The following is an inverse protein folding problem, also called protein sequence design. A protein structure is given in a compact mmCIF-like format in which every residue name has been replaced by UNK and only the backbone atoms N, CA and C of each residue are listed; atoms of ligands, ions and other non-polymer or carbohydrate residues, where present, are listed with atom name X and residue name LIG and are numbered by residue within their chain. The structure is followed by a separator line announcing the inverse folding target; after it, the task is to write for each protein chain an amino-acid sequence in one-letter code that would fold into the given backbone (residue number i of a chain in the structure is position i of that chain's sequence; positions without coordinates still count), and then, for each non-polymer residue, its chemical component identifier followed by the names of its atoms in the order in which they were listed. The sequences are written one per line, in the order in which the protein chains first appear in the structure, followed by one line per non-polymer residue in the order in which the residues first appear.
data_IF_338494282608
#
_entry.id   IF_338494282608
#
_cell.length_a   1.000
_cell.length_b   1.000
_cell.length_c   1.000
_cell.angle_alpha   90.00
_cell.angle_beta   90.00
_cell.angle_gamma   90.00
#
_symmetry.space_group_name_H-M   'P 1'
#
loop_
_entity.id
_entity.type
_entity.pdbx_description
1 polymer ?
#
# COMPACT_ATOMS: atom_id res chain seq x y z
N UNK A 1 -21.85 -100.25 0.91
CA UNK A 1 -22.33 -98.82 0.11
C UNK A 1 -22.90 -97.63 1.49
N UNK A 2 -22.83 -98.03 2.85
CA UNK A 2 -22.94 -96.48 3.63
C UNK A 2 -21.65 -96.06 3.78
N UNK A 3 -20.15 -96.55 3.40
CA UNK A 3 -19.27 -95.85 3.91
C UNK A 3 -18.84 -94.35 3.04
N UNK A 4 -19.07 -94.62 1.44
CA UNK A 4 -19.10 -93.97 0.40
C UNK A 4 -19.61 -92.28 1.00
N UNK A 5 -20.86 -92.61 1.49
CA UNK A 5 -21.82 -91.81 1.77
C UNK A 5 -21.33 -90.71 2.85
N UNK A 6 -20.78 -91.22 3.50
CA UNK A 6 -19.97 -90.49 4.74
C UNK A 6 -18.85 -89.87 4.46
N UNK A 7 -18.18 -90.22 3.41
CA UNK A 7 -16.69 -89.54 3.11
C UNK A 7 -17.03 -88.30 2.49
N UNK A 8 -18.32 -89.13 1.25
CA UNK A 8 -18.66 -87.60 0.75
C UNK A 8 -19.39 -86.87 1.28
N UNK A 9 -20.29 -86.72 2.02
CA UNK A 9 -20.23 -85.26 3.17
C UNK A 9 -19.71 -84.93 3.72
N UNK A 10 -18.66 -85.66 4.81
CA UNK A 10 -17.86 -84.69 5.35
C UNK A 10 -16.57 -83.83 4.31
N UNK A 11 -16.38 -84.54 3.21
CA UNK A 11 -15.86 -83.75 2.32
C UNK A 11 -16.57 -82.41 1.60
N UNK A 12 -17.75 -82.69 1.19
CA UNK A 12 -18.61 -81.25 1.09
C UNK A 12 -19.15 -80.26 2.09
N UNK A 13 -18.79 -80.79 3.51
CA UNK A 13 -19.14 -79.84 4.69
C UNK A 13 -17.57 -79.11 5.00
N UNK A 14 -16.65 -79.95 4.75
CA UNK A 14 -15.10 -79.06 4.33
C UNK A 14 -15.27 -78.36 3.41
N UNK A 15 -15.52 -78.21 2.16
CA UNK A 15 -15.98 -77.66 0.76
C UNK A 15 -16.62 -76.42 1.42
N UNK A 16 -17.79 -76.60 1.90
CA UNK A 16 -18.46 -75.79 2.64
C UNK A 16 -18.78 -74.72 4.03
N UNK A 17 -17.56 -75.25 4.28
CA UNK A 17 -17.30 -74.78 5.41
C UNK A 17 -15.79 -73.93 5.70
N UNK A 18 -15.47 -73.84 4.24
CA UNK A 18 -14.20 -73.42 3.38
C UNK A 18 -14.56 -72.08 2.70
N UNK A 19 -15.91 -72.40 1.89
CA UNK A 19 -16.12 -71.53 0.85
C UNK A 19 -16.98 -70.34 1.81
N UNK A 20 -17.54 -69.93 2.86
CA UNK A 20 -18.11 -69.05 3.32
C UNK A 20 -16.84 -67.94 3.94
N UNK A 21 -15.59 -68.53 4.27
CA UNK A 21 -14.16 -67.79 4.24
C UNK A 21 -13.66 -67.32 3.17
N UNK A 22 -14.89 -66.58 2.43
CA UNK A 22 -14.23 -65.45 0.95
C UNK A 22 -13.54 -63.96 1.68
N UNK A 23 -12.51 -64.36 2.44
CA UNK A 23 -11.88 -62.81 3.01
C UNK A 23 -12.17 -62.25 1.19
N UNK A 24 -12.63 -61.52 0.87
CA UNK A 24 -12.63 -60.26 0.20
C UNK A 24 -11.09 -59.63 0.41
N UNK A 25 -10.07 -59.68 0.31
CA UNK A 25 -9.22 -58.98 0.47
C UNK A 25 -9.64 -57.42 -0.21
N UNK A 26 -10.49 -56.83 0.39
CA UNK A 26 -10.73 -55.74 0.92
C UNK A 26 -9.52 -55.20 1.40
N UNK A 27 -8.93 -54.23 0.93
CA UNK A 27 -7.54 -53.61 0.99
C UNK A 27 -7.90 -53.02 2.01
N UNK A 28 -7.27 -53.18 3.12
CA UNK A 28 -7.70 -52.50 4.31
C UNK A 28 -8.08 -51.48 4.58
N UNK A 29 -7.07 -50.70 4.07
CA UNK A 29 -6.31 -49.68 3.93
C UNK A 29 -7.78 -48.68 2.94
N UNK A 30 -8.00 -49.23 1.68
CA UNK A 30 -8.87 -48.75 1.19
C UNK A 30 -10.31 -48.28 1.41
N UNK A 31 -11.12 -49.31 2.30
CA UNK A 31 -11.59 -49.69 3.41
C UNK A 31 -11.99 -48.71 4.42
N UNK A 32 -11.43 -48.50 5.07
CA UNK A 32 -10.81 -47.63 5.89
C UNK A 32 -10.76 -46.19 5.75
N UNK A 33 -9.79 -45.96 4.66
CA UNK A 33 -9.55 -44.76 4.38
C UNK A 33 -11.18 -44.06 3.59
N UNK A 34 -11.78 -45.17 3.09
CA UNK A 34 -13.24 -44.75 2.11
C UNK A 34 -13.97 -44.09 3.54
N UNK A 35 -14.15 -45.40 4.52
CA UNK A 35 -14.94 -44.96 5.67
C UNK A 35 -14.47 -43.63 6.53
N UNK A 36 -13.33 -43.06 6.90
CA UNK A 36 -12.87 -42.09 7.09
C UNK A 36 -12.92 -41.05 6.42
N UNK A 37 -12.91 -40.91 4.89
CA UNK A 37 -13.19 -40.02 4.15
C UNK A 37 -14.80 -39.34 4.00
N UNK A 38 -15.59 -40.51 4.63
CA UNK A 38 -17.12 -40.44 4.54
C UNK A 38 -17.15 -39.79 5.75
N UNK A 39 -16.45 -39.99 6.88
CA UNK A 39 -16.75 -39.80 8.78
C UNK A 39 -16.45 -38.41 8.13
N UNK A 40 -15.71 -37.85 7.95
CA UNK A 40 -15.20 -36.21 7.71
C UNK A 40 -16.19 -35.46 6.85
N UNK A 41 -16.94 -35.99 5.31
CA UNK A 41 -17.47 -35.78 5.29
C UNK A 41 -18.85 -35.28 5.84
N UNK A 42 -19.17 -36.23 6.38
CA UNK A 42 -20.74 -36.09 7.29
C UNK A 42 -20.70 -35.28 8.62
N UNK A 43 -19.33 -35.39 9.20
CA UNK A 43 -18.79 -34.47 10.47
C UNK A 43 -18.50 -32.61 9.82
N UNK A 44 -18.23 -33.07 8.87
CA UNK A 44 -18.17 -31.91 7.79
C UNK A 44 -19.37 -31.31 7.54
N UNK A 45 -20.54 -31.84 7.01
CA UNK A 45 -21.88 -31.61 6.74
C UNK A 45 -23.09 -31.18 7.90
N UNK A 46 -22.63 -31.94 9.05
CA UNK A 46 -23.29 -31.56 10.17
C UNK A 46 -22.98 -30.20 11.13
N UNK A 47 -21.22 -30.18 11.04
CA UNK A 47 -20.86 -28.85 11.26
C UNK A 47 -21.63 -27.77 10.27
N UNK A 48 -21.28 -27.82 9.53
CA UNK A 48 -22.14 -26.61 8.33
C UNK A 48 -23.68 -26.27 8.59
N UNK A 49 -24.37 -27.80 8.28
CA UNK A 49 -25.49 -27.99 8.75
C UNK A 49 -25.97 -27.42 9.98
N UNK A 50 -25.02 -27.39 10.88
CA UNK A 50 -25.93 -26.77 12.55
C UNK A 50 -26.37 -25.40 12.59
N UNK A 51 -27.01 -25.52 13.12
CA UNK A 51 -28.24 -23.74 13.57
C UNK A 51 -27.28 -22.78 14.09
N UNK A 52 -26.20 -23.12 14.89
CA UNK A 52 -25.47 -22.25 15.60
C UNK A 52 -23.96 -22.17 14.53
N UNK A 53 -23.63 -23.07 13.41
CA UNK A 53 -22.46 -22.56 12.91
C UNK A 53 -23.37 -21.86 11.21
N UNK A 54 -24.90 -22.12 11.12
CA UNK A 54 -24.90 -21.34 9.61
C UNK A 54 -25.49 -19.81 10.69
N UNK A 55 -26.22 -20.03 11.70
CA UNK A 55 -26.19 -18.83 12.49
C UNK A 55 -25.10 -17.57 12.74
N UNK A 56 -23.76 -18.20 12.81
CA UNK A 56 -21.96 -17.76 12.78
C UNK A 56 -22.14 -17.20 11.88
N UNK A 57 -21.84 -18.02 10.46
CA UNK A 57 -21.62 -17.87 9.23
C UNK A 57 -22.62 -16.68 8.43
N UNK A 58 -23.76 -16.88 8.54
CA UNK A 58 -24.62 -15.35 8.35
C UNK A 58 -24.56 -14.02 9.55
N UNK A 59 -24.61 -13.85 10.50
CA UNK A 59 -23.57 -13.30 11.25
C UNK A 59 -22.13 -12.59 10.98
N UNK A 60 -21.35 -13.57 10.64
CA UNK A 60 -20.08 -13.49 10.31
C UNK A 60 -20.35 -12.92 8.70
N UNK A 61 -21.01 -13.53 7.56
CA UNK A 61 -21.58 -12.61 6.38
C UNK A 61 -22.57 -11.84 6.39
N UNK A 62 -23.00 -11.18 7.43
CA UNK A 62 -24.23 -9.91 7.79
C UNK A 62 -22.68 -8.60 8.06
N UNK A 63 -22.06 -9.52 9.28
CA UNK A 63 -20.98 -8.42 9.81
C UNK A 63 -19.43 -7.69 8.54
N UNK A 64 -19.17 -9.03 7.49
CA UNK A 64 -18.40 -8.86 6.16
C UNK A 64 -18.66 -7.78 5.15
N UNK A 65 -20.11 -8.15 4.85
CA UNK A 65 -20.84 -7.24 3.92
C UNK A 65 -21.04 -5.72 4.49
N UNK A 66 -20.72 -5.59 6.44
CA UNK A 66 -20.90 -4.11 6.77
C UNK A 66 -19.25 -3.23 6.57
N UNK A 67 -18.22 -3.97 6.93
CA UNK A 67 -16.42 -3.59 6.58
C UNK A 67 -16.18 -3.93 4.86
N UNK A 68 -17.08 -4.00 4.09
CA UNK A 68 -17.31 -4.39 2.80
C UNK A 68 -17.09 -2.72 1.50
N UNK A 69 -17.76 -1.74 2.27
CA UNK A 69 -18.20 -0.36 2.02
C UNK A 69 -17.90 0.35 3.33
N UNK A 70 -17.19 1.91 3.04
CA UNK A 70 -16.72 3.05 3.49
C UNK A 70 -16.44 4.09 2.46
N UNK A 71 -16.86 5.21 3.43
CA UNK A 71 -16.66 6.43 3.07
C UNK A 71 -15.44 6.77 4.10
N UNK A 72 -14.57 7.38 4.15
CA UNK A 72 -13.40 8.07 5.17
C UNK A 72 -12.91 9.33 5.06
N UNK A 73 -12.75 9.83 5.85
CA UNK A 73 -11.47 11.26 5.75
C UNK A 73 -10.20 10.72 6.45
N UNK A 74 -8.93 10.77 5.34
CA UNK A 74 -7.95 10.72 5.86
C UNK A 74 -7.05 11.85 5.83
N UNK A 75 -6.48 11.22 7.04
CA UNK A 75 -5.11 12.22 7.40
C UNK A 75 -3.68 11.69 7.93
N UNK A 76 -3.01 11.77 7.04
CA UNK A 76 -1.51 11.04 6.89
C UNK A 76 0.34 12.15 6.34
N UNK A 77 0.93 11.43 7.00
CA UNK A 77 2.08 11.62 6.62
C UNK A 77 3.22 10.53 5.81
N UNK A 78 3.52 11.25 5.12
CA UNK A 78 4.88 10.88 4.60
C UNK A 78 6.18 10.96 4.26
N UNK A 79 7.16 9.99 3.86
CA UNK A 79 8.42 10.44 3.48
C UNK A 79 8.31 10.24 2.29
N UNK A 80 9.39 10.78 1.28
CA UNK A 80 9.93 10.51 0.09
C UNK A 80 11.54 10.38 -0.15
N UNK A 81 11.53 9.50 -0.70
CA UNK A 81 13.16 9.95 -1.67
C UNK A 81 13.55 10.76 -2.30
N UNK A 82 14.35 11.65 -2.09
CA UNK A 82 14.71 12.28 -3.10
C UNK A 82 16.51 12.73 -3.01
N UNK A 83 16.44 12.04 -4.93
CA UNK A 83 17.99 11.99 -5.50
C UNK A 83 18.56 13.47 -6.05
N UNK A 84 19.37 14.50 -5.17
CA UNK A 84 19.90 16.01 -5.51
C UNK A 84 21.02 15.69 -6.21
N UNK A 85 21.40 14.29 -6.15
CA UNK A 85 22.62 13.88 -6.91
C UNK A 85 23.64 14.83 -8.45
N UNK A 86 22.47 15.43 -9.22
CA UNK A 86 23.10 16.09 -10.02
C UNK A 86 22.99 17.72 -9.33
N UNK A 87 22.38 18.43 -8.65
CA UNK A 87 21.65 19.04 -7.96
C UNK A 87 22.68 19.61 -6.99
N UNK A 88 23.08 18.87 -6.30
CA UNK A 88 24.25 19.25 -5.19
C UNK A 88 25.27 19.12 -6.07
N UNK A 89 25.82 18.73 -7.27
CA UNK A 89 27.16 18.30 -8.64
C UNK A 89 27.07 20.25 -8.73
N UNK A 90 26.15 20.41 -9.28
CA UNK A 90 26.08 21.55 -9.64
C UNK A 90 26.41 22.93 -8.66
N UNK A 91 25.76 22.87 -7.45
CA UNK A 91 25.92 24.02 -6.33
C UNK A 91 27.26 23.39 -5.94
N UNK A 92 27.60 22.34 -5.83
CA UNK A 92 29.03 22.43 -4.83
C UNK A 92 29.91 23.60 -5.68
N UNK A 93 30.08 23.81 -6.48
CA UNK A 93 30.85 24.56 -7.44
C UNK A 93 30.56 25.99 -7.15
N UNK A 94 29.61 26.45 -6.14
CA UNK A 94 29.12 27.54 -5.54
C UNK A 94 29.33 27.54 -4.04
N UNK A 95 30.22 26.75 -3.56
CA UNK A 95 29.68 26.49 -2.48
C UNK A 95 29.35 25.92 -1.27
N UNK A 96 28.03 25.46 -1.89
CA UNK A 96 26.60 25.04 -1.07
C UNK A 96 26.98 24.17 -0.44
N UNK A 97 26.40 23.13 0.68
CA UNK A 97 26.53 21.91 0.83
C UNK A 97 25.45 21.47 0.27
N UNK A 98 25.67 20.55 0.01
CA UNK A 98 24.71 19.74 -0.14
C UNK A 98 23.50 18.65 0.14
N UNK A 99 22.64 19.14 -0.32
CA UNK A 99 20.71 18.45 0.03
C UNK A 99 21.16 17.03 0.33
N UNK A 100 20.71 16.42 1.11
CA UNK A 100 20.72 15.26 2.00
C UNK A 100 19.29 14.87 2.54
N UNK A 101 19.36 13.28 2.86
CA UNK A 101 18.33 13.17 3.20
C UNK A 101 16.83 13.16 2.59
N UNK A 102 15.46 12.49 3.44
CA UNK A 102 14.56 12.05 2.75
C UNK A 102 13.36 13.33 3.13
N UNK A 103 12.66 13.82 2.24
CA UNK A 103 11.23 14.77 2.15
C UNK A 103 10.34 14.09 3.32
N UNK A 104 9.75 14.77 4.07
CA UNK A 104 8.65 14.38 4.89
C UNK A 104 7.42 15.11 4.41
N UNK A 105 6.13 15.09 4.61
CA UNK A 105 4.65 15.49 3.98
C UNK A 105 4.31 15.35 5.13
N UNK A 106 3.01 16.21 4.99
CA UNK A 106 1.17 16.09 5.47
C UNK A 106 0.70 15.72 4.82
N UNK A 107 -0.78 15.19 4.44
CA UNK A 107 -1.71 15.29 3.55
C UNK A 107 -2.77 14.78 4.56
N UNK A 108 -3.77 15.29 3.81
CA UNK A 108 -5.67 15.04 3.76
C UNK A 108 -5.92 14.24 2.33
N UNK A 109 -7.30 13.49 2.41
CA UNK A 109 -7.88 13.02 1.39
C UNK A 109 -9.12 12.78 2.11
N UNK A 110 -9.42 11.58 1.14
CA UNK A 110 -11.05 10.60 1.35
C UNK A 110 -10.95 9.41 0.56
N UNK A 111 -10.98 8.26 1.36
CA UNK A 111 -11.24 6.89 0.62
C UNK A 111 -12.43 6.49 1.08
N UNK A 112 -12.87 5.71 -0.40
CA UNK A 112 -13.83 5.26 -0.57
C UNK A 112 -13.54 3.21 -0.92
N UNK A 113 -13.56 2.76 0.01
CA UNK A 113 -14.19 1.35 -0.54
C UNK A 113 -15.70 0.52 -0.91
N UNK A 114 -15.81 0.13 -1.91
CA UNK A 114 -17.08 -0.74 -2.48
C UNK A 114 -16.59 -2.27 -2.59
N UNK A 115 -16.97 -2.97 -1.81
CA UNK A 115 -16.58 -4.48 -1.83
C UNK A 115 -14.95 -4.64 -2.08
N UNK A 116 -13.82 -4.75 -2.89
CA UNK A 116 -12.45 -5.13 -3.04
C UNK A 116 -12.11 -3.82 -3.36
N UNK A 117 -13.00 -2.93 -4.22
CA UNK A 117 -12.52 -1.68 -4.87
C UNK A 117 -11.96 -0.20 -4.01
N UNK A 118 -10.91 -0.06 -3.80
CA UNK A 118 -11.13 0.86 -3.12
C UNK A 118 -10.30 2.38 -3.89
N UNK A 119 -10.96 3.34 -3.50
CA UNK A 119 -10.38 4.64 -4.71
C UNK A 119 -10.10 5.54 -3.21
N UNK A 120 -8.62 6.55 -3.90
CA UNK A 120 -8.80 7.04 -2.97
C UNK A 120 -8.34 8.49 -3.21
N UNK A 121 -8.81 9.51 -2.72
CA UNK A 121 -8.53 11.41 -3.39
C UNK A 121 -7.44 11.93 -1.94
N UNK A 122 -6.51 12.11 -2.69
CA UNK A 122 -5.57 12.71 -1.36
C UNK A 122 -5.81 14.66 -2.31
N UNK A 123 -6.01 15.21 -1.39
CA UNK A 123 -6.49 16.73 -1.56
C UNK A 123 -4.69 17.72 -0.41
N UNK A 124 -3.99 18.21 -1.57
CA UNK A 124 -2.93 18.64 -0.50
C UNK A 124 -2.49 18.11 0.12
N UNK A 125 -0.86 17.41 -0.53
CA UNK A 125 -0.08 17.11 0.65
C UNK A 125 1.15 18.44 0.33
N UNK A 126 1.53 19.00 1.39
CA UNK A 126 2.52 19.81 1.82
C UNK A 126 3.80 18.50 2.32
N UNK A 127 5.05 19.12 1.71
CA UNK A 127 6.42 18.57 2.18
C UNK A 127 7.03 19.99 2.67
N UNK A 128 7.74 19.05 3.67
CA UNK A 128 8.79 20.46 4.62
C UNK A 128 9.58 20.70 3.16
N UNK A 129 9.59 21.92 3.26
CA UNK A 129 10.50 22.57 2.26
C UNK A 129 12.17 22.09 3.02
N UNK A 130 13.13 21.64 2.64
CA UNK A 130 14.83 21.40 2.11
C UNK A 130 15.55 22.97 2.14
N UNK A 131 16.18 23.02 2.93
CA UNK A 131 17.29 24.56 3.17
C UNK A 131 18.97 24.09 3.22
N UNK A 132 19.41 24.62 2.41
CA UNK A 132 20.45 25.00 2.23
C UNK A 132 21.20 26.12 2.66
N UNK A 133 22.07 26.55 3.03
CA UNK A 133 22.72 27.73 3.93
C UNK A 133 24.34 27.83 3.47
N UNK A 134 24.71 29.09 2.50
CA UNK A 134 26.41 29.24 2.77
C UNK A 134 26.45 30.38 2.98
N UNK A 135 27.02 31.20 3.76
CA UNK A 135 28.00 31.95 4.53
C UNK A 135 26.68 33.43 4.98
N UNK A 136 25.43 33.08 4.21
CA UNK A 136 24.21 34.02 4.14
C UNK A 136 23.24 34.01 3.06
N UNK A 137 23.92 33.41 2.00
CA UNK A 137 22.52 32.55 1.12
C UNK A 137 22.09 31.39 1.48
N UNK A 138 21.08 31.38 0.90
CA UNK A 138 19.86 30.27 0.56
C UNK A 138 19.49 29.35 0.13
N UNK A 139 19.32 28.21 -0.02
CA UNK A 139 18.54 27.59 -1.26
C UNK A 139 17.53 26.84 -0.68
N UNK A 140 16.22 26.95 -1.51
CA UNK A 140 14.94 26.04 -1.11
C UNK A 140 14.79 25.16 -1.85
N UNK A 141 13.87 24.34 -1.64
CA UNK A 141 13.41 23.48 -2.02
C UNK A 141 12.29 22.43 -2.06
N UNK A 142 11.39 22.18 -2.58
CA UNK A 142 10.21 20.97 -2.23
C UNK A 142 9.29 20.88 -3.26
N UNK A 143 8.39 20.31 -2.63
CA UNK A 143 7.58 19.66 -3.96
C UNK A 143 6.01 19.66 -2.95
N UNK A 144 4.82 19.34 -3.30
CA UNK A 144 3.67 19.12 -3.11
C UNK A 144 2.35 18.60 -4.02
N UNK A 145 1.55 17.86 -3.42
CA UNK A 145 0.78 17.07 -4.13
C UNK A 145 -0.33 17.82 -4.22
N UNK A 146 -1.19 18.10 -5.01
CA UNK A 146 -2.17 19.59 -5.40
C UNK A 146 -3.54 18.44 -4.73
N UNK A 147 -3.46 16.94 -5.87
CA UNK A 147 -4.39 16.41 -6.19
C UNK A 147 -3.60 15.07 -6.46
N UNK A 148 -4.46 13.61 -6.11
CA UNK A 148 -3.99 12.85 -5.90
C UNK A 148 -4.96 11.63 -6.09
N UNK A 149 -5.28 10.71 -7.36
CA UNK A 149 -6.33 9.94 -7.68
C UNK A 149 -5.55 8.37 -7.14
N UNK A 150 -5.95 7.69 -6.79
CA UNK A 150 -5.65 6.19 -6.36
C UNK A 150 -6.61 5.20 -6.29
N UNK A 151 -6.74 4.14 -7.40
CA UNK A 151 -7.16 3.03 -7.17
C UNK A 151 -6.30 2.22 -6.65
N UNK A 152 -7.30 0.97 -5.94
CA UNK A 152 -6.48 -0.06 -5.34
C UNK A 152 -7.66 -1.42 -4.83
N UNK A 153 -6.76 -2.43 -5.15
CA UNK A 153 -7.67 -3.89 -5.02
C UNK A 153 -7.53 -4.75 -3.57
N UNK A 154 -8.26 -4.70 -2.99
CA UNK A 154 -8.13 -5.70 -1.58
C UNK A 154 -7.83 -7.30 -2.05
N UNK A 155 -6.75 -8.00 -1.90
CA UNK A 155 -6.30 -9.20 -1.99
C UNK A 155 -6.63 -10.31 -1.18
N UNK A 156 -6.69 -9.89 0.31
CA UNK A 156 -6.79 -10.45 1.85
C UNK A 156 -8.12 -10.88 2.16
N UNK A 157 -9.51 -10.20 1.51
CA UNK A 157 -10.70 -10.33 2.33
C UNK A 157 -11.44 -10.35 3.69
N UNK A 158 -9.90 -9.88 4.25
CA UNK A 158 -10.44 -9.77 6.00
C UNK A 158 -11.07 -8.49 5.90
N UNK A 159 -11.32 -8.46 7.57
CA UNK A 159 -12.26 -7.95 8.28
C UNK A 159 -11.62 -6.68 8.83
N UNK A 160 -10.69 -6.90 9.32
CA UNK A 160 -9.81 -6.14 9.96
C UNK A 160 -8.10 -6.01 9.20
N UNK A 161 -8.20 -6.40 8.47
CA UNK A 161 -6.80 -6.67 7.26
C UNK A 161 -7.17 -6.34 5.92
N UNK A 162 -6.83 -5.00 5.41
CA UNK A 162 -6.91 -4.97 3.52
C UNK A 162 -5.49 -4.90 3.29
N UNK A 163 -5.32 -5.98 2.56
CA UNK A 163 -3.54 -5.74 1.13
C UNK A 163 -4.03 -5.44 0.32
N UNK A 164 -3.41 -4.53 -0.36
CA UNK A 164 -3.82 -3.57 -1.76
C UNK A 164 -3.05 -3.53 -2.47
N UNK A 165 -2.39 -3.82 -3.91
CA UNK A 165 -2.05 -3.16 -4.46
C UNK A 165 -2.74 -1.82 -5.38
N UNK A 166 -2.04 -0.89 -5.32
CA UNK A 166 -2.60 -0.10 -5.87
C UNK A 166 -1.99 1.06 -6.74
N UNK A 167 -2.47 1.67 -7.79
CA UNK A 167 -1.95 2.70 -8.75
C UNK A 167 -2.68 4.24 -8.80
N UNK A 168 -1.92 5.04 -9.60
CA UNK A 168 -2.71 6.18 -9.33
C UNK A 168 -1.63 7.74 -10.53
N UNK A 169 -2.59 8.56 -10.45
CA UNK A 169 -1.66 9.92 -10.78
C UNK A 169 -1.99 11.09 -9.90
N UNK A 170 -1.14 11.83 -10.18
CA UNK A 170 -1.68 13.02 -9.33
C UNK A 170 -1.31 14.35 -9.87
N UNK A 171 -1.45 15.59 -9.95
CA UNK A 171 -1.06 17.13 -9.80
C UNK A 171 0.02 16.70 -9.00
N UNK A 172 1.05 17.88 -9.06
CA UNK A 172 2.34 17.74 -8.42
C UNK A 172 3.00 19.54 -8.47
N UNK A 173 2.99 20.13 -7.89
CA UNK A 173 3.54 21.51 -7.57
C UNK A 173 5.38 21.23 -6.99
N UNK A 174 6.33 21.34 -8.02
CA UNK A 174 7.59 21.61 -7.49
C UNK A 174 7.99 22.99 -7.67
N UNK A 175 8.43 23.47 -6.19
CA UNK A 175 9.21 24.80 -5.64
C UNK A 175 10.86 24.44 -5.37
N UNK A 176 11.09 26.19 -6.18
CA UNK A 176 12.75 26.20 -6.10
C UNK A 176 12.97 27.91 -5.49
N UNK A 177 13.67 28.03 -4.31
CA UNK A 177 13.70 29.87 -4.30
C UNK A 177 15.39 29.66 -3.91
N UNK A 178 15.69 30.63 -4.27
CA UNK A 178 17.54 31.49 -4.34
C UNK A 178 17.31 32.48 -3.14
N UNK A 179 17.41 32.82 -2.23
CA UNK A 179 17.56 33.89 -1.10
C UNK A 179 19.15 34.59 -1.24
N UNK A 180 19.74 35.52 -1.69
CA UNK A 180 20.89 36.23 -1.07
C UNK A 180 20.25 37.77 -0.03
N UNK A 181 21.07 37.44 0.91
CA UNK A 181 20.97 38.82 1.39
C UNK A 181 21.60 39.84 1.00
N UNK A 182 21.14 41.35 1.41
CA UNK A 182 22.23 42.34 1.15
C UNK A 182 23.66 42.28 1.64
N UNK A 183 24.01 42.20 1.16
CA UNK A 183 25.60 42.53 1.18
C UNK A 183 26.36 44.00 0.73
N UNK A 184 26.81 44.56 1.60
CA UNK A 184 27.54 45.64 1.68
C UNK A 184 29.24 45.09 1.39
N UNK A 185 29.85 45.59 -0.39
CA UNK A 185 31.23 45.33 -0.49
C UNK A 185 32.32 46.71 0.67
N UNK A 186 32.44 46.02 1.54
CA UNK A 186 33.34 46.78 1.96
C UNK A 186 34.66 47.29 1.33
N UNK A 187 34.87 46.43 -0.31
CA UNK A 187 35.97 47.07 -0.73
C UNK A 187 35.36 46.99 -2.08
N UNK A 188 34.87 47.85 -2.73
CA UNK A 188 33.85 48.33 -3.98
C UNK A 188 35.40 48.75 -4.94
N UNK A 189 35.32 47.84 -6.33
CA UNK A 189 36.24 48.45 -7.59
C UNK A 189 35.17 49.39 -8.37
N UNK A 190 33.79 49.49 -8.25
CA UNK A 190 33.16 50.36 -8.48
C UNK A 190 31.95 50.86 -7.87
N UNK A 191 30.75 51.31 -8.24
CA UNK A 191 29.87 52.09 -7.90
C UNK A 191 28.61 50.88 -7.95
N UNK A 192 28.56 49.71 -8.67
CA UNK A 192 28.07 48.78 -9.49
C UNK A 192 28.13 47.62 -8.06
N UNK A 193 29.27 47.52 -7.23
CA UNK A 193 29.80 46.55 -6.73
C UNK A 193 29.35 46.88 -5.02
N UNK A 194 29.02 48.14 -4.65
CA UNK A 194 28.83 48.65 -3.65
C UNK A 194 27.55 48.29 -2.98
N UNK A 195 26.44 47.52 -3.79
CA UNK A 195 25.44 46.98 -3.27
C UNK A 195 25.49 46.03 -4.04
N UNK A 196 25.59 44.71 -3.31
CA UNK A 196 25.10 43.75 -3.85
C UNK A 196 23.61 43.64 -3.51
N UNK A 197 22.66 43.37 -3.90
CA UNK A 197 21.25 43.44 -4.00
C UNK A 197 20.65 42.29 -3.49
N UNK A 198 20.10 42.75 -2.34
CA UNK A 198 18.96 41.33 -1.63
C UNK A 198 17.86 40.96 -2.65
N UNK A 199 18.55 39.77 -3.52
CA UNK A 199 18.34 38.74 -4.43
C UNK A 199 17.72 37.60 -4.16
N UNK A 200 16.24 37.23 -4.24
CA UNK A 200 15.16 36.39 -3.99
C UNK A 200 14.41 36.01 -4.68
N UNK A 201 14.97 35.23 -6.04
CA UNK A 201 14.41 34.33 -7.19
C UNK A 201 13.75 33.27 -6.88
N UNK A 202 12.87 33.08 -7.73
CA UNK A 202 11.81 32.02 -7.12
C UNK A 202 10.89 31.40 -8.35
N UNK A 203 10.73 30.27 -8.77
CA UNK A 203 9.97 29.34 -9.65
C UNK A 203 8.88 27.96 -8.60
N UNK A 204 7.95 27.61 -9.48
CA UNK A 204 6.97 26.96 -9.29
C UNK A 204 6.84 26.11 -10.36
N UNK A 205 7.13 24.99 -10.53
CA UNK A 205 6.30 24.37 -11.93
C UNK A 205 5.55 23.22 -11.49
N UNK A 206 3.86 23.10 -12.42
CA UNK A 206 3.65 21.55 -12.25
C UNK A 206 3.62 20.70 -12.88
N UNK A 207 3.56 19.44 -12.69
CA UNK A 207 3.39 18.19 -13.80
C UNK A 207 2.81 17.11 -12.98
N UNK A 208 2.44 16.37 -14.05
CA UNK A 208 1.30 14.94 -13.94
C UNK A 208 2.80 14.18 -13.45
N UNK A 209 1.97 13.09 -11.85
CA UNK A 209 2.66 12.00 -11.66
C UNK A 209 1.93 10.94 -11.73
N UNK A 210 2.66 9.58 -12.03
CA UNK A 210 2.04 8.39 -11.66
C UNK A 210 2.72 7.95 -10.56
N UNK A 211 1.90 6.73 -10.23
CA UNK A 211 2.40 5.96 -8.95
C UNK A 211 1.68 4.54 -8.92
N UNK A 212 2.68 3.74 -7.88
CA UNK A 212 2.33 2.65 -8.02
C UNK A 212 2.46 2.35 -6.64
N UNK A 213 2.20 1.20 -5.73
CA UNK A 213 2.98 0.25 -4.68
C UNK A 213 2.08 0.02 -3.88
N UNK A 214 1.96 -0.95 -3.01
CA UNK A 214 1.19 -1.29 -2.11
C UNK A 214 0.77 -0.92 -0.87
N UNK A 215 -0.56 -0.57 0.05
CA UNK A 215 -1.01 -0.29 1.15
C UNK A 215 -1.82 -1.63 1.79
N UNK A 216 -1.64 -1.32 3.02
CA UNK A 216 -1.91 -2.32 4.10
C UNK A 216 -2.85 -1.19 4.93
N UNK A 217 -4.53 -2.05 5.04
CA UNK A 217 -4.98 -1.33 6.03
C UNK A 217 -5.28 -2.10 7.35
N UNK A 218 -5.31 -1.34 8.33
CA UNK A 218 -5.79 -1.85 9.91
C UNK A 218 -6.85 -1.47 10.21
N UNK A 219 -8.27 -2.16 10.28
CA UNK A 219 -9.04 -1.13 10.93
C UNK A 219 -8.67 -1.32 12.92
N UNK A 220 -8.68 -0.63 13.49
CA UNK A 220 -8.81 -0.33 14.80
C UNK A 220 -9.81 -0.21 15.50
N UNK A 221 -10.67 0.43 15.28
CA UNK A 221 -11.66 0.45 15.94
C UNK A 221 -12.99 0.64 15.45
N UNK A 222 -13.91 -0.16 15.45
CA UNK A 222 -15.45 -0.34 15.01
C UNK A 222 -16.30 -0.01 15.83
N UNK A 223 -16.84 1.29 16.07
CA UNK A 223 -17.35 1.43 17.26
C UNK A 223 -19.33 1.40 16.75
N UNK A 224 -20.36 0.32 16.91
CA UNK A 224 -21.34 0.07 16.45
C UNK A 224 -21.96 -0.12 14.77
N UNK A 225 -20.65 -0.46 14.37
CA UNK A 225 -21.25 -0.44 12.70
C UNK A 225 -21.28 0.94 12.30
N UNK A 226 -21.04 1.89 12.76
CA UNK A 226 -21.70 3.52 12.39
C UNK A 226 -20.54 4.31 12.43
N UNK A 227 -19.04 3.96 12.52
CA UNK A 227 -18.30 4.36 12.49
C UNK A 227 -16.74 4.02 12.94
N UNK A 228 -15.42 4.60 12.76
CA UNK A 228 -14.49 3.83 13.23
C UNK A 228 -12.80 4.38 12.78
N UNK A 229 -11.87 3.88 12.75
CA UNK A 229 -10.62 4.35 12.93
C UNK A 229 -9.83 2.99 11.62
N UNK A 230 -9.10 3.36 10.63
CA UNK A 230 -7.99 2.40 10.21
C UNK A 230 -6.90 3.03 10.38
N UNK A 231 -5.76 2.20 10.88
CA UNK A 231 -4.36 2.92 10.56
C UNK A 231 -4.21 1.92 9.34
N UNK A 232 -3.18 2.83 8.48
CA UNK A 232 -3.07 2.65 6.82
C UNK A 232 -1.59 3.01 6.85
N UNK A 233 -0.71 2.09 6.02
CA UNK A 233 0.49 2.23 5.53
C UNK A 233 0.79 2.03 4.14
N UNK A 234 0.92 2.39 3.26
CA UNK A 234 1.27 2.64 2.10
C UNK A 234 3.10 2.61 1.65
N UNK A 235 3.07 2.00 1.17
CA UNK A 235 4.55 2.07 0.03
C UNK A 235 4.56 1.78 -1.15
N UNK A 236 5.33 2.99 -2.09
CA UNK A 236 5.38 2.75 -3.55
C UNK A 236 6.37 3.68 -4.18
N UNK A 237 6.32 3.85 -5.30
CA UNK A 237 7.10 4.45 -6.18
C UNK A 237 6.22 5.46 -6.83
N UNK A 238 6.52 6.94 -6.96
CA UNK A 238 5.80 7.58 -7.81
C UNK A 238 6.88 9.02 -8.51
N UNK A 239 6.31 8.51 -9.90
CA UNK A 239 7.39 8.81 -10.78
C UNK A 239 6.78 10.43 -11.62
N UNK A 240 7.18 11.70 -11.98
CA UNK A 240 7.02 12.50 -12.95
C UNK A 240 6.88 11.73 -14.35
N UNK A 241 5.88 11.86 -14.71
CA UNK A 241 5.45 11.35 -16.33
C UNK A 241 5.84 12.70 -17.15
N UNK A 242 4.78 14.11 -16.89
CA UNK A 242 4.93 14.90 -17.70
C UNK A 242 4.92 16.18 -16.43
N UNK A 243 5.55 16.93 -17.36
CA UNK A 243 6.00 18.22 -16.56
C UNK A 243 7.49 18.87 -17.66
N UNK A 244 7.51 20.54 -17.85
CA UNK A 244 8.76 20.46 -18.15
C UNK A 244 9.82 21.38 -17.03
N UNK A 245 10.39 20.62 -17.04
CA UNK A 245 11.36 20.57 -15.93
C UNK A 245 12.38 21.58 -15.48
N UNK A 246 12.37 22.45 -16.54
CA UNK A 246 12.71 23.37 -16.58
C UNK A 246 11.92 24.86 -15.58
N UNK A 247 12.25 25.55 -14.92
CA UNK A 247 11.80 26.64 -13.73
C UNK A 247 12.17 27.85 -14.27
N UNK A 248 11.26 28.77 -14.75
CA UNK A 248 10.94 30.23 -15.32
C UNK A 248 11.89 31.14 -13.95
N UNK A 249 13.10 31.15 -13.52
CA UNK A 249 13.73 31.95 -12.49
C UNK A 249 14.21 33.27 -13.38
N UNK A 250 13.53 34.59 -12.97
CA UNK A 250 14.01 36.20 -13.80
C UNK A 250 14.12 36.19 -15.45
N UNK A 251 13.47 35.17 -16.28
CA UNK A 251 13.39 35.29 -17.60
C UNK A 251 14.80 34.32 -18.08
N UNK A 252 14.98 33.11 -17.28
CA UNK A 252 16.05 32.00 -17.45
C UNK A 252 15.08 30.97 -17.69
N UNK A 253 15.53 29.82 -18.06
CA UNK A 253 14.80 28.71 -17.95
C UNK A 253 16.33 27.74 -17.16
N UNK A 254 15.74 26.98 -16.24
CA UNK A 254 16.73 26.48 -15.42
C UNK A 254 16.39 24.76 -14.87
N UNK A 255 16.65 24.44 -15.52
CA UNK A 255 16.60 22.80 -15.16
C UNK A 255 17.36 22.10 -14.02
N UNK A 256 16.97 22.27 -12.67
CA UNK A 256 17.93 21.47 -11.57
C UNK A 256 17.75 19.77 -11.26
N UNK A 257 17.57 19.62 -13.00
CA UNK A 257 17.36 17.88 -12.79
C UNK A 257 17.16 16.89 -11.55
N UNK A 258 15.86 17.94 -10.72
CA UNK A 258 15.68 17.81 -9.37
C UNK A 258 14.60 15.63 -9.65
N UNK A 259 15.01 15.13 -8.73
CA UNK A 259 14.02 13.68 -8.69
C UNK A 259 13.63 13.59 -7.32
N UNK A 260 12.48 13.98 -7.03
CA UNK A 260 11.71 13.69 -6.01
C UNK A 260 10.54 12.60 -6.07
N UNK A 261 10.15 11.79 -4.83
CA UNK A 261 9.84 10.55 -4.84
C UNK A 261 10.08 9.31 -5.61
N UNK A 262 11.04 8.36 -5.29
CA UNK A 262 11.09 7.31 -6.52
C UNK A 262 10.89 5.71 -5.48
N UNK A 263 10.93 6.37 -4.00
CA UNK A 263 10.11 5.62 -2.79
C UNK A 263 9.54 6.88 -2.09
N UNK A 264 8.01 6.12 -1.82
CA UNK A 264 6.91 7.20 -1.30
C UNK A 264 7.07 6.07 -0.12
N UNK A 265 7.08 6.51 1.08
CA UNK A 265 6.38 5.13 2.32
C UNK A 265 5.21 6.53 2.91
N UNK A 266 3.83 6.23 2.96
CA UNK A 266 3.10 6.99 3.94
C UNK A 266 2.43 6.10 4.83
N UNK A 267 2.14 6.77 6.15
CA UNK A 267 0.98 5.97 7.39
C UNK A 267 0.41 7.48 8.00
N UNK A 268 -0.83 7.06 8.18
CA UNK A 268 -1.43 7.79 8.79
C UNK A 268 -2.74 7.15 8.81
N UNK A 269 -4.23 8.07 9.09
CA UNK A 269 -5.84 7.23 9.77
C UNK A 269 -6.19 7.62 8.72
N UNK A 270 -7.34 6.39 8.84
CA UNK A 270 -8.90 6.63 8.21
C UNK A 270 -9.68 6.39 9.17
N UNK A 271 -10.38 7.71 9.15
CA UNK A 271 -11.67 7.87 10.01
C UNK A 271 -12.82 7.88 8.72
N UNK A 272 -13.75 6.67 9.21
CA UNK A 272 -14.86 6.03 8.64
C UNK A 272 -16.28 6.63 9.63
N UNK A 273 -17.04 7.18 8.78
CA UNK A 273 -18.75 7.58 9.52
C UNK A 273 -19.95 7.20 8.57
N UNK A 274 -20.88 7.21 9.03
CA UNK A 274 -22.25 7.41 8.23
C UNK A 274 -22.55 8.16 8.93
#
# INVERSE_FOLDING_TARGET
MKGLLLISALLLFHLLCFSQFREEKVDSIAYYQKQIQQMFEASRKAVINDTNFRTMQINLNRLAKKTDKYGAFVIYTSVSSADFSKFNADNAISGFPAFKGNMVGFGIGMSRKKNRRIFEINFGMVSLTKKVENDSSMIKTGYNHITQFEFGYDLVKDRRLNLYPYAGFGLREINISFNSPYRRNNNPRNITEVVQNNQSVGGSQFGLSVQAGIGLDVVLTNINHTGGTILFAKAGTNQLLIGDRKFKLDGFEYDPQLRYSSLVIAVGFKFFGR
#
